data_IF_214210201396
#
_entry.id   IF_214210201396
#
_cell.length_a   1.000
_cell.length_b   1.000
_cell.length_c   1.000
_cell.angle_alpha   90.00
_cell.angle_beta   90.00
_cell.angle_gamma   90.00
#
_symmetry.space_group_name_H-M   'P 1'
#
loop_
_entity.id
_entity.type
_entity.pdbx_description
1 polymer ?
#
# COMPACT_ATOMS: atom_id res chain seq x y z
N UNK A 1 -3.04 13.51 11.47
CA UNK A 1 -3.68 12.24 11.71
C UNK A 1 -3.07 11.06 11.69
N UNK A 2 -2.24 10.54 12.20
CA UNK A 2 -1.31 9.45 12.05
C UNK A 2 -0.91 8.67 13.56
N UNK A 3 -1.87 7.73 13.60
CA UNK A 3 -1.63 6.39 14.61
C UNK A 3 -3.35 6.49 14.75
N UNK A 4 -3.59 4.94 14.72
CA UNK A 4 -4.57 4.27 15.30
C UNK A 4 -5.04 2.78 13.69
N UNK A 5 -4.21 2.82 12.73
CA UNK A 5 -5.19 1.74 12.06
C UNK A 5 -4.43 0.60 11.89
N UNK A 6 -2.95 -0.11 12.69
CA UNK A 6 -2.26 -0.83 12.53
C UNK A 6 -2.30 -1.81 14.06
N UNK A 7 -2.51 -1.09 15.16
CA UNK A 7 -2.54 -1.60 16.41
C UNK A 7 -2.53 -3.33 16.63
N UNK A 8 -3.76 -3.42 15.87
CA UNK A 8 -3.95 -4.73 15.89
C UNK A 8 -3.59 -6.35 15.08
N UNK A 9 -2.45 -5.43 14.05
CA UNK A 9 -1.89 -6.23 13.07
C UNK A 9 -0.45 -6.85 13.26
N UNK A 10 -0.34 -7.66 13.29
CA UNK A 10 1.22 -8.60 13.70
C UNK A 10 1.92 -8.01 12.32
N UNK A 11 3.12 -8.09 13.12
CA UNK A 11 4.03 -7.58 12.00
C UNK A 11 4.34 -8.45 10.80
N UNK A 12 3.94 -9.92 10.99
CA UNK A 12 3.91 -11.07 9.52
C UNK A 12 2.57 -10.11 8.97
N UNK A 13 1.53 -10.17 9.33
CA UNK A 13 0.71 -9.51 8.54
C UNK A 13 1.16 -8.09 7.60
N UNK A 14 1.22 -7.33 8.40
CA UNK A 14 1.89 -5.66 8.39
C UNK A 14 3.17 -5.99 6.68
N UNK A 15 3.81 -7.00 6.93
CA UNK A 15 4.95 -7.55 5.64
C UNK A 15 4.04 -7.98 4.48
N UNK A 16 3.02 -8.72 5.07
CA UNK A 16 2.01 -9.01 3.91
C UNK A 16 1.54 -8.19 3.13
N UNK A 17 1.10 -7.63 4.02
CA UNK A 17 -0.10 -5.99 3.80
C UNK A 17 1.18 -5.06 2.55
N UNK A 18 1.82 -5.28 2.97
CA UNK A 18 3.18 -4.36 2.08
C UNK A 18 3.66 -5.01 0.75
N UNK A 19 3.97 -6.26 0.69
CA UNK A 19 4.25 -6.99 -0.61
C UNK A 19 2.95 -7.28 -1.36
N UNK A 20 1.56 -7.06 -0.75
CA UNK A 20 0.57 -6.93 -2.05
C UNK A 20 0.42 -5.71 -2.61
N UNK A 21 0.99 -4.71 -2.03
CA UNK A 21 0.33 -3.47 -2.28
C UNK A 21 1.37 -3.25 -3.47
N UNK A 22 2.71 -3.42 -2.99
CA UNK A 22 4.15 -3.59 -3.99
C UNK A 22 3.54 -4.08 -5.28
N UNK A 23 3.21 -5.51 -5.00
CA UNK A 23 2.54 -6.23 -5.95
C UNK A 23 1.28 -5.24 -7.06
N UNK A 24 0.45 -5.12 -6.49
CA UNK A 24 -0.54 -4.49 -7.05
C UNK A 24 0.03 -3.20 -7.91
N UNK A 25 0.92 -2.23 -7.29
CA UNK A 25 1.53 -1.26 -7.78
C UNK A 25 2.24 -1.69 -8.96
N UNK A 26 3.36 -2.30 -9.28
CA UNK A 26 3.90 -3.23 -10.30
C UNK A 26 2.71 -3.95 -11.84
N UNK A 27 1.73 -4.34 -10.83
CA UNK A 27 0.80 -4.76 -12.02
C UNK A 27 0.22 -3.71 -12.67
N UNK A 28 -0.29 -2.66 -12.36
CA UNK A 28 -0.50 -1.41 -12.62
C UNK A 28 0.19 -0.61 -13.49
N UNK A 29 1.42 -0.57 -12.95
CA UNK A 29 2.52 0.36 -13.57
C UNK A 29 2.85 -0.79 -15.27
N UNK A 30 3.39 -1.51 -14.79
CA UNK A 30 2.82 -2.66 -16.40
C UNK A 30 1.55 -2.59 -17.17
N UNK A 31 0.14 -2.57 -16.64
CA UNK A 31 -1.08 -2.37 -17.15
C UNK A 31 -0.69 -1.23 -17.91
N UNK A 32 -0.04 0.11 -17.73
CA UNK A 32 -0.42 1.16 -17.89
C UNK A 32 0.84 1.69 -18.82
N UNK A 33 2.11 1.07 -18.84
CA UNK A 33 3.22 1.14 -19.67
C UNK A 33 2.68 0.59 -20.73
N UNK A 34 1.79 -0.27 -20.92
CA UNK A 34 1.35 -1.36 -22.19
C UNK A 34 0.08 -0.82 -22.88
N UNK A 35 -0.21 0.39 -22.30
CA UNK A 35 -1.48 0.49 -22.50
C UNK A 35 -2.58 -0.11 -22.59
N UNK A 36 -2.60 -1.06 -21.18
CA UNK A 36 -3.73 -1.97 -21.83
C UNK A 36 -5.08 -1.64 -20.73
N UNK A 37 -4.99 -0.53 -19.98
CA UNK A 37 -5.84 -0.15 -19.23
C UNK A 37 -7.22 -0.08 -19.85
N UNK A 38 -8.44 -0.35 -19.77
CA UNK A 38 -9.50 0.02 -20.53
C UNK A 38 -9.79 1.62 -20.22
N UNK A 39 -10.16 2.76 -21.02
CA UNK A 39 -10.35 3.66 -20.63
C UNK A 39 -11.36 4.25 -21.10
N UNK A 40 -12.30 3.45 -21.20
CA UNK A 40 -13.74 3.67 -20.93
C UNK A 40 -14.63 2.22 -20.50
N UNK A 41 -15.61 2.68 -19.98
CA UNK A 41 -16.49 1.45 -19.86
C UNK A 41 -16.22 1.79 -17.76
N UNK A 42 -17.67 1.37 -16.98
CA UNK A 42 -17.87 1.23 -15.81
C UNK A 42 -16.76 1.08 -14.56
N UNK A 43 -15.67 0.51 -15.38
CA UNK A 43 -14.75 0.39 -14.39
C UNK A 43 -13.42 0.99 -14.86
N UNK A 44 -13.18 1.72 -16.33
CA UNK A 44 -12.23 2.81 -16.75
C UNK A 44 -13.00 3.90 -16.51
N UNK A 45 -13.88 4.59 -15.48
CA UNK A 45 -14.72 5.68 -15.48
C UNK A 45 -14.07 5.92 -13.59
N UNK A 46 -13.72 5.06 -12.91
CA UNK A 46 -13.55 5.11 -11.67
C UNK A 46 -12.18 6.23 -11.82
N UNK A 47 -12.15 7.12 -11.24
CA UNK A 47 -10.94 8.13 -11.17
C UNK A 47 -9.60 7.33 -10.72
N UNK A 48 -8.71 6.94 -12.02
CA UNK A 48 -7.00 6.16 -11.24
C UNK A 48 -6.91 6.89 -9.99
N UNK A 49 -6.48 8.54 -9.98
CA UNK A 49 -6.17 9.22 -9.14
C UNK A 49 -6.25 8.78 -7.70
N UNK A 50 -7.83 8.52 -7.31
CA UNK A 50 -8.26 8.70 -6.18
C UNK A 50 -7.94 7.28 -5.37
N UNK A 51 -8.33 6.14 -6.08
CA UNK A 51 -7.58 4.84 -5.90
C UNK A 51 -6.23 4.34 -5.82
N UNK A 52 -5.24 5.13 -6.55
CA UNK A 52 -4.03 4.84 -6.14
C UNK A 52 -3.23 5.75 -5.56
N UNK A 53 -3.91 7.11 -5.20
CA UNK A 53 -3.47 7.61 -3.38
C UNK A 53 -3.78 7.07 -2.30
N UNK A 54 -4.74 6.54 -2.27
CA UNK A 54 -5.20 5.35 -1.32
C UNK A 54 -4.20 4.39 -0.82
N UNK A 55 -3.77 3.54 -2.15
CA UNK A 55 -2.76 2.65 -2.09
C UNK A 55 -1.80 3.05 -1.82
N UNK A 56 -1.08 4.43 -2.38
CA UNK A 56 0.28 4.86 -1.91
C UNK A 56 0.16 5.08 -0.03
N UNK A 57 -0.71 6.04 0.15
CA UNK A 57 -1.54 6.54 1.58
C UNK A 57 -1.02 5.27 2.39
N UNK A 58 -1.71 3.89 2.60
CA UNK A 58 -2.01 2.77 2.90
C UNK A 58 -0.31 2.11 2.85
N UNK A 59 0.39 1.96 1.93
CA UNK A 59 2.12 1.44 2.03
C UNK A 59 3.06 2.85 2.94
N UNK A 60 2.88 3.79 2.80
CA UNK A 60 3.79 4.87 3.85
C UNK A 60 2.79 4.38 4.92
N UNK A 61 2.16 4.01 5.21
CA UNK A 61 1.32 3.82 6.47
C UNK A 61 1.66 2.76 7.50
N UNK A 62 1.85 1.53 6.24
CA UNK A 62 2.65 0.20 6.41
C UNK A 62 3.93 0.69 6.90
N UNK A 63 4.50 0.78 6.15
CA UNK A 63 6.25 0.80 6.31
C UNK A 63 6.95 1.85 7.36
N UNK A 64 5.88 3.39 7.84
CA UNK A 64 5.86 3.85 9.20
C UNK A 64 5.46 3.07 10.11
N UNK A 65 4.95 1.68 10.02
CA UNK A 65 4.43 0.82 11.25
C UNK A 65 5.66 0.02 11.68
N UNK A 66 5.94 -0.56 10.04
CA UNK A 66 6.98 -1.66 10.18
C UNK A 66 8.71 -1.10 10.63
N UNK A 67 8.48 0.57 10.03
CA UNK A 67 10.25 0.96 10.98
C UNK A 67 9.90 1.45 12.75
N UNK A 68 8.82 1.66 13.00
CA UNK A 68 8.23 2.30 14.12
C UNK A 68 8.70 0.49 15.12
N UNK A 69 8.31 -0.35 14.71
CA UNK A 69 8.39 -1.81 15.63
C UNK A 69 9.50 -2.52 15.53
N UNK A 70 10.73 -2.16 14.25
CA UNK A 70 11.80 -1.74 14.36
C UNK A 70 12.98 -1.45 15.09
N UNK A 71 12.38 -0.36 15.52
CA UNK A 71 12.67 0.90 16.12
C UNK A 71 12.38 0.54 17.98
N UNK A 72 12.03 0.16 18.29
CA UNK A 72 11.12 -0.16 19.65
C UNK A 72 11.66 -1.87 19.86
N UNK A 73 11.99 -2.46 18.77
CA UNK A 73 12.52 -3.83 19.15
C UNK A 73 13.99 -3.85 19.39
N UNK A 74 15.12 -2.75 18.68
CA UNK A 74 15.90 -2.66 19.02
C UNK A 74 16.31 -1.65 20.61
N UNK A 75 15.54 -0.78 21.22
CA UNK A 75 15.48 -0.05 22.42
C UNK A 75 14.77 -1.39 23.15
N UNK A 76 14.65 -2.32 23.01
CA UNK A 76 14.60 -3.17 24.14
C UNK A 76 15.21 -4.47 24.24
N UNK A 77 16.62 -4.34 23.43
CA UNK A 77 17.94 -5.30 23.70
C UNK A 77 18.99 -4.98 24.42
#
# INVERSE_FOLDING_TARGET
MTGGGFEAASTETLHTIRANLLAGLDRVAGHLAAGTFHRVGPKGSAPPAQSGLLTLALLEGVDAELAHRNETSKEAA
#
